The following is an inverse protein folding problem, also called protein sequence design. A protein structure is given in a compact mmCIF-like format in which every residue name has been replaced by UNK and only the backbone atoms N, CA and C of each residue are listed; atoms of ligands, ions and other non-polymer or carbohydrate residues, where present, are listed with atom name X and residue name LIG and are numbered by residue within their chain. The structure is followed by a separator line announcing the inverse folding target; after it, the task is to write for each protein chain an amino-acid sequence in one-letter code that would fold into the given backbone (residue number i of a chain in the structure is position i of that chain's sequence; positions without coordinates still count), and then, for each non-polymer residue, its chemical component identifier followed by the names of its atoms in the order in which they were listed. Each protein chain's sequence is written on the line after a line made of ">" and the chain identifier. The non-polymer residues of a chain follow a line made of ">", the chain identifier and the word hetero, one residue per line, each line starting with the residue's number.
data_IF_095415015225
#
_entry.id   IF_095415015225
#
_cell.length_a   1.000
_cell.length_b   1.000
_cell.length_c   1.000
_cell.angle_alpha   90.00
_cell.angle_beta   90.00
_cell.angle_gamma   90.00
#
_symmetry.space_group_name_H-M   'P 1'
#
loop_
_entity.id
_entity.type
_entity.pdbx_description
1 polymer ?
#
# COMPACT_ATOMS: atom_id res chain seq x y z
N UNK A 1 -12.91 12.13 4.36
CA UNK A 1 -11.83 11.08 4.04
C UNK A 1 -10.56 11.47 4.48
N UNK A 2 -9.79 11.11 5.32
CA UNK A 2 -8.46 11.98 5.45
C UNK A 2 -7.35 10.98 5.18
N UNK A 3 -6.47 11.45 4.02
CA UNK A 3 -4.83 10.84 3.42
C UNK A 3 -3.95 11.54 4.22
N UNK A 4 -3.01 10.88 4.58
CA UNK A 4 -1.66 11.25 5.43
C UNK A 4 -0.80 10.23 4.78
N UNK A 5 0.26 11.24 3.69
CA UNK A 5 1.35 10.35 3.74
C UNK A 5 2.61 11.63 4.04
N UNK A 6 3.42 10.79 4.24
CA UNK A 6 5.32 11.05 5.28
C UNK A 6 6.54 11.10 4.22
N UNK A 7 6.96 11.72 4.01
CA UNK A 7 7.92 11.63 3.40
C UNK A 7 9.38 12.54 4.21
N UNK A 8 10.69 11.80 3.45
CA UNK A 8 11.57 11.97 4.72
C UNK A 8 12.61 12.68 3.68
N UNK A 9 12.29 14.28 3.33
CA UNK A 9 12.77 15.12 2.03
C UNK A 9 14.42 15.28 2.54
N UNK A 10 14.70 15.53 3.55
CA UNK A 10 16.17 15.62 4.31
C UNK A 10 16.85 14.66 5.28
N UNK A 11 17.68 14.16 5.32
CA UNK A 11 17.79 13.24 6.82
C UNK A 11 19.59 13.65 6.27
N UNK A 12 20.23 14.20 7.62
CA UNK A 12 21.78 14.13 8.15
C UNK A 12 21.84 13.86 9.73
N UNK A 13 22.94 12.58 9.43
CA UNK A 13 23.53 12.36 10.60
C UNK A 13 25.15 12.59 10.68
N UNK A 14 25.95 13.23 11.94
CA UNK A 14 26.54 13.32 12.22
C UNK A 14 26.94 12.94 13.82
N UNK A 15 28.21 12.20 13.55
CA UNK A 15 29.24 11.35 14.62
C UNK A 15 30.21 12.78 15.84
N UNK A 16 29.36 13.39 16.84
CA UNK A 16 29.82 13.64 17.40
C UNK A 16 30.77 13.48 18.44
N UNK A 17 31.00 12.63 19.13
CA UNK A 17 32.23 12.14 19.89
C UNK A 17 31.48 10.27 19.98
N UNK A 18 32.43 9.93 19.97
CA UNK A 18 32.05 8.07 20.29
C UNK A 18 31.06 7.69 20.98
N UNK A 19 30.28 8.48 21.67
CA UNK A 19 28.98 7.89 22.74
C UNK A 19 27.92 8.82 21.74
N UNK A 20 27.92 9.80 20.92
CA UNK A 20 26.76 10.82 20.82
C UNK A 20 27.04 11.05 19.29
N UNK A 21 25.42 10.32 18.45
CA UNK A 21 25.54 10.83 17.43
C UNK A 21 24.11 12.06 17.31
N UNK A 22 24.47 12.82 16.53
CA UNK A 22 23.40 13.80 15.80
C UNK A 22 22.43 13.12 14.87
N UNK A 23 21.28 13.35 14.48
CA UNK A 23 20.65 13.53 13.43
C UNK A 23 19.69 14.37 13.66
N UNK A 24 19.81 15.23 12.45
CA UNK A 24 18.34 15.77 11.62
C UNK A 24 17.55 15.67 10.78
N UNK A 25 16.36 16.05 10.55
CA UNK A 25 15.57 15.22 9.46
C UNK A 25 14.50 16.90 9.27
N UNK A 26 13.89 16.44 8.11
CA UNK A 26 13.39 17.52 7.43
C UNK A 26 11.52 16.41 7.06
N UNK A 27 10.66 16.07 7.56
CA UNK A 27 9.95 15.96 7.08
C UNK A 27 9.23 16.51 6.59
N UNK A 28 8.06 16.31 5.47
CA UNK A 28 7.15 16.73 4.53
C UNK A 28 5.80 15.55 4.75
N UNK A 29 4.58 16.20 4.92
CA UNK A 29 3.29 15.86 5.92
C UNK A 29 2.64 16.10 4.27
N UNK A 30 1.74 15.42 3.80
CA UNK A 30 0.86 15.99 3.24
C UNK A 30 -0.60 15.03 3.64
N UNK A 31 -1.73 16.17 3.65
CA UNK A 31 -3.16 15.84 3.98
C UNK A 31 -3.84 16.46 3.28
N UNK A 32 -4.67 15.38 3.00
CA UNK A 32 -5.85 15.32 1.99
C UNK A 32 -7.04 15.20 2.88
N UNK A 33 -8.30 16.35 2.81
CA UNK A 33 -9.24 15.84 3.49
C UNK A 33 -10.52 15.98 2.19
N UNK A 34 -11.21 15.07 1.86
CA UNK A 34 -12.27 14.70 1.62
C UNK A 34 -13.56 14.77 1.87
N UNK A 35 -14.63 15.03 1.06
CA UNK A 35 -16.01 14.96 1.40
C UNK A 35 -16.67 14.93 0.42
N UNK A 36 -17.53 13.36 0.13
CA UNK A 36 -18.75 12.74 -0.88
C UNK A 36 -19.55 14.09 -0.62
N UNK A 37 -20.08 14.42 -1.73
CA UNK A 37 -21.79 15.62 -1.55
C UNK A 37 -22.36 15.20 -3.02
N UNK A 38 -23.68 14.85 -2.62
CA UNK A 38 -24.40 14.83 -3.69
C UNK A 38 -25.05 16.37 -4.26
N UNK A 39 -24.72 16.31 -6.00
CA UNK A 39 -25.40 17.41 -6.06
C UNK A 39 -26.81 17.45 -7.25
N UNK A 40 -27.27 18.52 -7.21
CA UNK A 40 -28.40 18.18 -8.06
C UNK A 40 -28.16 19.30 -8.96
N UNK A 41 -28.60 18.78 -10.22
CA UNK A 41 -28.81 19.29 -11.36
C UNK A 41 -29.73 18.88 -12.35
N UNK A 42 -30.22 20.44 -13.16
CA UNK A 42 -31.44 20.41 -13.82
C UNK A 42 -30.99 19.55 -15.30
N UNK A 43 -31.82 18.71 -15.53
CA UNK A 43 -31.97 17.34 -16.50
C UNK A 43 -33.07 17.71 -17.27
N UNK A 44 -34.26 18.54 -17.00
CA UNK A 44 -35.69 18.51 -17.53
C UNK A 44 -36.49 19.97 -17.53
N UNK A 45 -37.27 20.72 -18.38
CA UNK A 45 -37.77 21.69 -17.91
C UNK A 45 -39.27 21.04 -17.56
N UNK A 46 -40.51 21.28 -17.34
CA UNK A 46 -41.63 21.01 -16.93
C UNK A 46 -42.24 21.62 -18.17
N UNK A 47 -42.95 21.11 -19.15
CA UNK A 47 -43.83 21.67 -20.40
C UNK A 47 -44.37 22.97 -19.95
N UNK A 48 -44.16 24.13 -20.64
CA UNK A 48 -44.66 25.72 -20.48
C UNK A 48 -44.83 25.91 -21.62
N UNK A 49 -45.64 27.05 -22.03
CA UNK A 49 -45.83 27.56 -23.43
C UNK A 49 -44.52 28.43 -23.18
N UNK A 50 -43.80 28.72 -24.42
CA UNK A 50 -42.79 29.71 -25.13
C UNK A 50 -41.54 29.41 -24.14
N UNK A 51 -41.44 28.53 -23.49
CA UNK A 51 -40.05 27.86 -23.21
C UNK A 51 -39.13 27.35 -24.16
N UNK A 52 -37.27 27.63 -24.21
CA UNK A 52 -36.63 26.94 -25.21
C UNK A 52 -35.74 26.20 -24.45
N UNK A 53 -35.21 25.48 -24.53
CA UNK A 53 -34.46 24.35 -23.63
C UNK A 53 -33.43 24.37 -24.76
N UNK A 54 -31.78 24.21 -23.96
CA UNK A 54 -30.80 24.08 -24.45
C UNK A 54 -30.20 22.99 -23.69
N UNK A 55 -30.51 21.82 -23.93
CA UNK A 55 -29.19 20.57 -23.25
C UNK A 55 -27.70 20.93 -23.59
N UNK A 56 -26.79 20.65 -22.96
CA UNK A 56 -25.71 19.96 -23.16
C UNK A 56 -25.12 18.44 -22.59
N UNK A 57 -24.34 18.04 -23.36
CA UNK A 57 -23.70 16.70 -22.90
C UNK A 57 -22.33 17.29 -22.40
N UNK A 58 -22.09 16.63 -20.93
CA UNK A 58 -21.07 16.32 -20.42
C UNK A 58 -20.76 15.32 -19.97
N UNK A 59 -19.42 14.96 -20.18
CA UNK A 59 -18.63 13.41 -19.60
C UNK A 59 -18.28 13.85 -18.49
N UNK A 60 -18.61 12.85 -17.20
CA UNK A 60 -18.64 12.99 -15.76
C UNK A 60 -18.23 11.64 -15.13
N UNK A 61 -17.13 11.74 -14.06
CA UNK A 61 -16.75 10.49 -13.26
C UNK A 61 -17.59 10.37 -11.97
N UNK A 62 -18.20 9.64 -12.16
CA UNK A 62 -19.16 9.09 -10.80
C UNK A 62 -18.29 8.32 -9.91
N UNK A 63 -17.92 8.51 -8.70
CA UNK A 63 -17.48 7.43 -7.52
C UNK A 63 -18.56 6.18 -7.44
N UNK A 64 -18.37 5.06 -7.98
CA UNK A 64 -19.05 3.97 -7.81
C UNK A 64 -18.76 3.23 -6.26
N UNK A 65 -17.56 3.20 -5.91
CA UNK A 65 -17.13 2.60 -4.74
C UNK A 65 -16.29 3.35 -3.80
N UNK A 66 -15.97 3.08 -3.02
CA UNK A 66 -14.80 3.70 -1.77
C UNK A 66 -14.71 2.67 -0.96
N UNK A 67 -13.86 1.71 -0.34
CA UNK A 67 -13.56 1.28 0.50
C UNK A 67 -11.79 0.91 0.93
N UNK A 68 -11.61 0.46 2.29
CA UNK A 68 -10.57 -0.13 2.60
C UNK A 68 -10.70 -1.12 2.68
N UNK A 69 -9.41 -1.76 2.22
CA UNK A 69 -9.40 -3.21 2.24
C UNK A 69 -7.89 -4.01 2.53
N UNK A 70 -7.89 -5.46 3.02
CA UNK A 70 -6.24 -5.71 3.24
C UNK A 70 -6.15 -6.90 3.16
N UNK A 71 -4.75 -7.19 2.48
CA UNK A 71 -4.15 -8.16 1.89
C UNK A 71 -2.76 -8.92 3.11
N UNK A 72 -3.07 -10.53 3.45
CA UNK A 72 -2.42 -10.73 4.62
C UNK A 72 -1.18 -11.56 3.49
N UNK A 73 -0.04 -11.24 3.80
CA UNK A 73 0.86 -12.18 2.76
C UNK A 73 1.59 -12.73 3.89
N UNK A 74 1.80 -14.40 4.02
CA UNK A 74 2.90 -15.04 4.93
C UNK A 74 3.81 -15.76 3.89
N UNK A 75 4.91 -15.89 4.51
CA UNK A 75 6.16 -16.48 3.92
C UNK A 75 7.26 -17.41 4.93
N UNK A 76 7.83 -18.31 4.42
CA UNK A 76 9.01 -18.64 5.29
C UNK A 76 10.10 -18.75 4.53
N UNK A 77 11.25 -17.91 5.39
CA UNK A 77 12.56 -18.15 4.40
C UNK A 77 13.96 -18.85 5.22
N UNK A 78 14.43 -19.62 4.62
CA UNK A 78 15.78 -19.93 4.87
C UNK A 78 16.81 -19.14 4.71
N UNK A 79 17.86 -18.63 6.13
CA UNK A 79 19.12 -17.76 5.82
C UNK A 79 19.81 -18.81 5.24
N UNK A 80 20.91 -18.19 4.17
CA UNK A 80 21.73 -19.70 3.93
C UNK A 80 22.93 -19.66 4.54
N UNK A 81 22.98 -21.11 4.44
CA UNK A 81 24.18 -21.55 5.68
C UNK A 81 25.28 -21.04 5.73
N UNK A 82 25.94 -20.48 4.67
CA UNK A 82 27.32 -19.65 4.15
C UNK A 82 27.19 -18.45 5.30
N UNK A 83 26.12 -18.24 5.84
CA UNK A 83 26.03 -17.04 6.91
C UNK A 83 26.17 -17.59 8.29
N UNK A 84 26.01 -16.90 9.48
CA UNK A 84 25.46 -17.60 10.54
C UNK A 84 24.04 -17.68 10.96
N UNK A 85 23.90 -18.52 11.38
CA UNK A 85 22.33 -18.70 12.33
C UNK A 85 21.95 -17.02 13.05
N UNK A 86 20.37 -17.17 12.76
CA UNK A 86 19.72 -16.02 13.35
C UNK A 86 19.74 -15.99 14.66
N UNK A 87 20.48 -15.27 14.76
CA UNK A 87 20.19 -15.08 17.11
C UNK A 87 19.35 -13.68 17.51
N UNK A 88 19.68 -12.51 16.45
CA UNK A 88 18.71 -11.16 16.66
C UNK A 88 18.27 -10.98 15.45
N UNK A 89 17.23 -10.29 15.44
CA UNK A 89 16.75 -9.36 14.08
C UNK A 89 16.75 -7.65 15.13
N UNK A 90 18.17 -6.85 14.85
CA UNK A 90 18.39 -5.54 14.63
C UNK A 90 17.49 -4.96 14.11
N UNK A 91 17.77 -4.73 12.93
CA UNK A 91 16.63 -4.20 11.93
C UNK A 91 16.05 -4.96 11.13
N UNK A 92 14.61 -4.49 10.77
CA UNK A 92 14.23 -4.75 9.55
C UNK A 92 12.99 -4.39 8.85
N UNK A 93 13.12 -4.13 7.93
CA UNK A 93 12.19 -3.11 7.07
C UNK A 93 11.42 -3.93 5.83
N UNK A 94 10.24 -3.69 5.38
CA UNK A 94 9.49 -3.71 3.79
C UNK A 94 9.13 -2.69 3.12
N UNK A 95 9.39 -3.28 2.12
CA UNK A 95 9.03 -1.93 1.04
C UNK A 95 8.55 -2.53 0.08
N UNK A 96 7.03 -1.75 -0.13
CA UNK A 96 6.48 -2.02 -1.65
C UNK A 96 6.94 -1.62 -2.64
N UNK A 97 6.94 -1.99 -3.78
CA UNK A 97 6.94 -1.99 -5.31
C UNK A 97 5.78 -1.77 -5.70
N UNK A 98 5.83 -1.66 -7.07
CA UNK A 98 5.19 -1.28 -7.92
C UNK A 98 3.91 -2.16 -8.00
N UNK A 99 2.33 -1.74 -7.88
CA UNK A 99 1.13 -2.37 -8.00
C UNK A 99 0.49 -2.50 -9.29
N UNK A 100 0.30 -3.40 -9.89
CA UNK A 100 -0.31 -3.89 -11.09
C UNK A 100 -1.67 -4.14 -10.45
N UNK A 101 -2.64 -3.16 -10.56
CA UNK A 101 -3.89 -3.53 -10.38
C UNK A 101 -4.70 -3.01 -11.69
N UNK A 102 -5.68 -3.90 -11.01
CA UNK A 102 -6.67 -4.30 -12.85
C UNK A 102 -8.63 -4.14 -12.10
N UNK A 103 -8.91 -3.99 -12.54
CA UNK A 103 -10.81 -3.53 -12.32
C UNK A 103 -11.43 -5.01 -13.01
N UNK A 104 -12.02 -5.92 -12.52
CA UNK A 104 -13.07 -6.95 -13.21
C UNK A 104 -13.96 -6.73 -12.55
N UNK A 105 -14.96 -7.67 -13.16
CA UNK A 105 -16.47 -7.46 -12.58
C UNK A 105 -16.34 -7.81 -11.12
N UNK A 106 -17.39 -7.00 -10.48
CA UNK A 106 -17.31 -7.43 -9.02
C UNK A 106 -16.33 -7.68 -8.18
N UNK A 107 -14.42 -7.56 -8.36
CA UNK A 107 -13.48 -7.40 -8.10
C UNK A 107 -12.83 -6.74 -8.17
N UNK A 108 -11.72 -6.46 -7.84
CA UNK A 108 -10.42 -6.02 -8.14
C UNK A 108 -8.79 -7.08 -8.13
N UNK A 109 -8.53 -7.09 -8.75
CA UNK A 109 -7.00 -7.86 -9.00
C UNK A 109 -6.02 -6.84 -8.80
N UNK A 110 -5.28 -7.57 -7.22
CA UNK A 110 -3.50 -6.84 -7.21
C UNK A 110 -2.78 -7.71 -7.09
N UNK A 111 -1.69 -7.14 -8.16
CA UNK A 111 -0.24 -8.31 -7.55
C UNK A 111 0.57 -7.01 -8.20
N UNK A 112 1.20 -7.57 -7.28
CA UNK A 112 3.38 -6.73 -7.19
C UNK A 112 4.31 -7.09 -6.69
N UNK A 113 5.16 -6.64 -6.01
CA UNK A 113 6.47 -6.68 -5.03
C UNK A 113 6.60 -6.21 -3.80
N UNK A 114 6.89 -6.88 -2.79
CA UNK A 114 7.40 -6.72 -1.41
C UNK A 114 8.83 -6.50 -1.65
N UNK A 115 9.71 -6.00 -1.75
CA UNK A 115 11.14 -6.25 -0.51
C UNK A 115 11.45 -6.12 0.49
N UNK A 116 12.21 -7.31 1.20
CA UNK A 116 12.44 -7.00 2.53
C UNK A 116 14.08 -7.50 2.48
N UNK A 117 14.11 -6.19 3.77
CA UNK A 117 15.41 -6.20 4.19
C UNK A 117 15.55 -6.14 5.51
N UNK A 118 16.55 -7.01 6.12
CA UNK A 118 17.41 -7.19 7.87
C UNK A 118 18.32 -6.86 8.08
N UNK A 119 18.82 -6.50 9.13
CA UNK A 119 20.36 -6.78 10.10
C UNK A 119 20.04 -7.54 10.88
N UNK A 120 21.16 -8.58 11.05
CA UNK A 120 20.67 -9.47 12.43
C UNK A 120 22.29 -9.51 12.96
N UNK A 121 22.04 -9.73 14.23
CA UNK A 121 23.17 -10.74 14.85
C UNK A 121 23.61 -11.91 14.75
N UNK A 122 24.32 -12.83 14.41
CA UNK A 122 24.48 -14.02 14.04
C UNK A 122 24.12 -14.82 15.75
N UNK A 123 23.77 -16.21 15.72
CA UNK A 123 23.88 -16.68 16.85
C UNK A 123 25.07 -17.43 17.50
N UNK A 124 26.08 -17.31 16.67
CA UNK A 124 27.29 -17.71 17.15
C UNK A 124 28.34 -16.88 18.14
N UNK A 125 29.20 -17.43 19.22
CA UNK A 125 29.91 -16.66 19.73
C UNK A 125 30.33 -15.31 19.84
N UNK A 126 30.89 -14.87 18.59
CA UNK A 126 31.45 -13.58 17.95
C UNK A 126 30.18 -12.32 17.58
N UNK A 127 28.83 -13.31 17.62
CA UNK A 127 27.86 -12.04 17.04
C UNK A 127 28.15 -11.92 16.07
N UNK A 128 28.38 -11.94 15.08
CA UNK A 128 28.63 -11.16 13.33
C UNK A 128 27.58 -10.74 13.16
N UNK A 129 27.57 -9.29 12.52
CA UNK A 129 26.62 -8.66 11.69
C UNK A 129 26.49 -9.25 10.56
N UNK A 130 25.32 -9.75 10.06
CA UNK A 130 24.67 -9.98 9.30
C UNK A 130 23.56 -9.39 8.24
N UNK A 131 23.05 -9.51 6.99
CA UNK A 131 22.24 -8.96 6.29
C UNK A 131 21.74 -9.99 5.59
N UNK A 132 20.26 -9.71 5.28
CA UNK A 132 19.42 -10.79 4.72
C UNK A 132 18.08 -9.82 3.87
N UNK A 133 17.93 -9.99 2.53
CA UNK A 133 17.23 -9.84 1.65
C UNK A 133 16.13 -10.19 0.93
N UNK A 134 15.41 -9.78 0.65
CA UNK A 134 14.15 -10.82 -0.21
C UNK A 134 13.43 -9.88 -0.87
N UNK A 135 13.06 -10.65 -2.21
CA UNK A 135 12.14 -9.67 -2.94
C UNK A 135 10.64 -10.83 -2.69
N UNK A 136 9.34 -10.51 -2.56
CA UNK A 136 8.32 -11.75 -3.11
C UNK A 136 7.14 -11.15 -3.44
N UNK A 137 6.55 -12.05 -4.05
CA UNK A 137 5.06 -11.48 -4.69
C UNK A 137 3.86 -11.24 -3.65
N UNK A 138 3.02 -10.12 -4.05
CA UNK A 138 1.56 -9.85 -3.57
C UNK A 138 0.93 -9.87 -4.77
N UNK A 139 -0.10 -10.94 -4.16
CA UNK A 139 -1.18 -11.10 -5.13
C UNK A 139 -2.05 -11.33 -4.78
N UNK A 140 -3.64 -10.85 -5.18
CA UNK A 140 -4.82 -11.56 -4.91
C UNK A 140 -6.17 -10.49 -5.40
N UNK A 141 -7.16 -10.70 -4.60
CA UNK A 141 -8.63 -10.21 -5.43
C UNK A 141 -8.92 -9.46 -3.63
N UNK A 142 -9.75 -8.77 -3.88
CA UNK A 142 -10.24 -7.82 -3.36
C UNK A 142 -12.01 -7.72 -3.95
N UNK A 143 -12.78 -8.00 -3.36
CA UNK A 143 -14.32 -7.86 -3.38
C UNK A 143 -14.50 -6.54 -4.04
N UNK A 144 -15.18 -6.53 -4.85
CA UNK A 144 -15.43 -5.19 -5.12
C UNK A 144 -16.84 -4.86 -5.81
N UNK A 145 -18.40 -4.50 -5.09
CA UNK A 145 -19.69 -5.37 -5.79
C UNK A 145 -19.91 -3.93 -6.39
N UNK A 146 -20.11 -4.42 -7.68
CA UNK A 146 -20.76 -3.00 -8.54
C UNK A 146 -19.50 -2.33 -9.55
N UNK A 147 -18.49 -2.89 -9.26
CA UNK A 147 -17.13 -3.06 -10.26
C UNK A 147 -17.06 -2.90 -11.33
N UNK A 148 -16.91 -2.67 -12.69
CA UNK A 148 -16.69 -3.38 -14.11
C UNK A 148 -15.60 -3.21 -14.69
N UNK A 149 -15.39 -3.78 -15.25
CA UNK A 149 -14.02 -3.70 -16.04
C UNK A 149 -13.52 -2.43 -16.93
N UNK A 150 -14.58 -1.62 -17.70
CA UNK A 150 -14.17 -0.31 -18.32
C UNK A 150 -13.92 0.46 -16.92
N UNK A 151 -14.29 0.25 -15.55
CA UNK A 151 -14.27 1.21 -14.69
C UNK A 151 -12.46 1.34 -14.42
N UNK A 152 -12.07 3.03 -13.83
CA UNK A 152 -10.78 3.28 -13.58
C UNK A 152 -10.81 3.24 -11.70
N UNK A 153 -9.97 2.33 -11.04
CA UNK A 153 -9.19 2.38 -9.88
C UNK A 153 -7.97 3.37 -9.50
N UNK A 154 -8.60 4.30 -8.36
CA UNK A 154 -7.32 4.41 -7.78
C UNK A 154 -7.36 4.26 -6.40
N UNK A 155 -5.90 3.48 -6.60
CA UNK A 155 -5.78 2.42 -5.58
C UNK A 155 -4.33 2.94 -4.47
N UNK A 156 -4.68 3.27 -3.29
CA UNK A 156 -3.28 3.34 -2.42
C UNK A 156 -2.74 2.29 -1.85
N UNK A 157 -1.86 1.74 -1.76
CA UNK A 157 -1.24 0.42 -1.05
C UNK A 157 -0.40 1.12 -0.07
N UNK A 158 -0.33 0.51 1.44
CA UNK A 158 0.54 0.85 2.24
C UNK A 158 0.22 -0.22 3.24
N UNK A 159 1.68 -0.68 4.09
CA UNK A 159 1.46 -1.67 5.11
C UNK A 159 1.32 -1.17 5.70
N UNK A 160 0.30 -2.33 6.32
CA UNK A 160 -0.47 -1.43 7.84
C UNK A 160 0.43 -2.42 8.94
N UNK A 161 0.58 -3.39 8.81
CA UNK A 161 1.36 -4.12 9.62
C UNK A 161 2.22 -5.38 9.27
N UNK A 162 3.54 -5.58 9.64
CA UNK A 162 4.48 -6.21 9.61
C UNK A 162 5.22 -6.80 10.59
N UNK A 163 5.48 -7.89 10.57
CA UNK A 163 6.23 -9.16 11.86
C UNK A 163 6.81 -9.95 11.40
N UNK A 164 8.00 -10.35 12.01
CA UNK A 164 9.55 -11.05 11.67
C UNK A 164 9.71 -12.15 12.67
N UNK A 165 9.08 -13.39 12.64
CA UNK A 165 10.02 -14.58 13.70
C UNK A 165 10.72 -15.38 13.18
N UNK A 166 12.02 -15.41 14.27
CA UNK A 166 13.11 -16.65 14.24
C UNK A 166 12.82 -17.77 14.81
N UNK A 167 12.73 -18.83 13.49
CA UNK A 167 12.43 -20.55 14.36
C UNK A 167 13.63 -21.08 13.79
N UNK A 168 13.62 -22.37 14.16
CA UNK A 168 14.63 -23.42 14.10
C UNK A 168 14.52 -23.99 12.75
N UNK A 169 15.07 -24.26 12.17
CA UNK A 169 14.95 -24.84 10.93
C UNK A 169 15.10 -26.98 11.23
N UNK A 170 14.64 -27.87 10.41
CA UNK A 170 14.77 -29.44 10.74
C UNK A 170 16.27 -30.17 11.30
N UNK A 171 16.98 -28.88 11.29
CA UNK A 171 18.44 -29.29 12.07
C UNK A 171 18.57 -28.49 13.34
N UNK A 172 17.38 -28.12 13.58
CA UNK A 172 17.57 -27.59 15.27
C UNK A 172 18.60 -25.95 14.63
N UNK A 173 18.94 -25.35 14.00
CA UNK A 173 19.40 -24.19 13.96
C UNK A 173 18.27 -22.74 13.31
N UNK A 174 18.68 -21.68 14.38
CA UNK A 174 18.00 -20.51 14.09
C UNK A 174 18.09 -20.03 13.02
N UNK A 175 17.55 -20.07 11.54
CA UNK A 175 18.16 -20.20 10.13
C UNK A 175 16.27 -20.04 9.27
N UNK A 176 15.51 -20.31 9.84
CA UNK A 176 13.84 -19.64 9.58
C UNK A 176 13.42 -18.44 9.74
N UNK A 177 13.36 -17.96 9.01
CA UNK A 177 12.37 -16.16 9.17
C UNK A 177 10.90 -16.33 8.87
N UNK A 178 10.07 -16.53 9.76
CA UNK A 178 8.40 -16.81 9.54
C UNK A 178 8.20 -15.13 9.58
N UNK A 179 7.62 -14.64 8.06
CA UNK A 179 7.30 -13.21 7.82
C UNK A 179 5.71 -13.48 7.50
N UNK A 180 5.15 -12.00 8.58
CA UNK A 180 3.72 -11.91 7.95
C UNK A 180 3.70 -10.31 7.77
N UNK A 181 3.33 -9.94 6.62
CA UNK A 181 2.52 -8.63 6.00
C UNK A 181 1.24 -8.47 5.72
N UNK A 182 0.78 -7.10 6.40
CA UNK A 182 -0.13 -6.79 5.67
C UNK A 182 -0.60 -5.67 5.51
N UNK A 183 -1.06 -5.45 4.18
CA UNK A 183 -1.25 -4.28 3.53
C UNK A 183 -2.55 -4.20 3.18
N UNK A 184 -2.85 -2.66 3.78
CA UNK A 184 -3.70 -2.10 3.34
C UNK A 184 -4.20 -1.56 2.00
N UNK A 185 -5.01 -1.17 1.31
CA UNK A 185 -5.39 -0.91 0.19
C UNK A 185 -6.57 0.01 0.36
N UNK A 186 -6.10 1.65 0.41
CA UNK A 186 -7.45 2.47 0.25
C UNK A 186 -7.76 2.49 -1.48
N UNK A 187 -9.08 1.88 -1.67
CA UNK A 187 -9.02 1.68 -2.99
C UNK A 187 -10.35 2.96 -3.11
N UNK A 188 -10.57 3.20 -4.22
CA UNK A 188 -11.88 4.03 -5.19
C UNK A 188 -11.60 3.84 -6.33
N UNK A 189 -13.26 3.49 -7.23
CA UNK A 189 -13.60 3.23 -8.33
C UNK A 189 -14.39 4.35 -9.20
N UNK A 190 -14.22 4.67 -9.85
CA UNK A 190 -14.72 5.76 -10.64
C UNK A 190 -14.86 5.54 -11.73
N UNK A 191 -16.29 5.08 -12.28
CA UNK A 191 -17.06 5.02 -13.37
C UNK A 191 -17.17 6.18 -14.28
N UNK A 192 -17.14 6.08 -15.92
CA UNK A 192 -17.58 7.25 -16.67
C UNK A 192 -19.04 7.11 -17.04
N UNK A 193 -19.57 8.26 -17.11
CA UNK A 193 -21.69 8.46 -17.35
C UNK A 193 -21.45 10.04 -18.15
N UNK A 194 -22.37 9.48 -19.12
CA UNK A 194 -22.72 10.84 -19.40
C UNK A 194 -23.86 11.41 -19.51
N UNK A 195 -23.78 12.96 -18.46
CA UNK A 195 -25.05 13.61 -18.18
C UNK A 195 -25.12 14.78 -19.58
N UNK A 196 -26.88 14.49 -19.97
CA UNK A 196 -27.34 15.89 -20.82
C UNK A 196 -27.70 16.65 -19.56
N UNK A 197 -27.66 17.80 -19.45
CA UNK A 197 -27.90 19.05 -18.41
C UNK A 197 -28.46 20.02 -19.07
N UNK A 198 -29.20 21.34 -18.51
CA UNK A 198 -30.06 22.28 -19.43
C UNK A 198 -29.32 23.52 -18.87
#
# INVERSE_FOLDING_TARGET
>A
MLFRSATIEDLRSQIINSRKLGIRGILAFEVCAETICDSEAAVEIEEGDHVYEKTRTFPVSRLVASKKDTLRVRDEWKVPVTSDGVGEILYSDFTLGEMDIRVLNDEIQVDGQCSFFAIYAGDGEEKSLNCFDKSFEISGRIPCNGCEEDMVARVVPQIHTSDVAIKEDEDGESRLLEVEVVVEFDIKIYGSETLELL
#
